data_IF_494119093230
#
_entry.id   IF_494119093230
#
_cell.length_a   1.000
_cell.length_b   1.000
_cell.length_c   1.000
_cell.angle_alpha   90.00
_cell.angle_beta   90.00
_cell.angle_gamma   90.00
#
_symmetry.space_group_name_H-M   'P 1'
#
loop_
_entity.id
_entity.type
_entity.pdbx_description
1 polymer ?
#
# COMPACT_ATOMS: atom_id res chain seq x y z
N UNK A 1 17.85 10.57 24.20
CA UNK A 1 18.35 9.66 23.22
C UNK A 1 17.66 9.79 21.54
N UNK A 2 18.36 10.41 20.67
CA UNK A 2 18.08 9.77 19.36
C UNK A 2 18.69 9.01 18.85
N UNK A 3 17.71 7.54 18.46
CA UNK A 3 18.37 6.52 17.93
C UNK A 3 18.81 6.77 16.40
N UNK A 4 20.45 6.97 15.85
CA UNK A 4 20.17 7.28 14.92
C UNK A 4 20.19 6.50 14.15
N UNK A 5 18.62 5.95 13.09
CA UNK A 5 18.35 5.58 12.25
C UNK A 5 19.70 5.24 10.59
N UNK A 6 20.35 4.24 11.17
CA UNK A 6 21.26 3.89 9.90
C UNK A 6 20.38 3.38 9.02
N UNK A 7 20.66 4.57 7.92
CA UNK A 7 20.38 4.34 6.35
C UNK A 7 21.03 2.85 5.87
N UNK A 8 20.21 1.87 5.47
CA UNK A 8 20.76 0.89 4.40
C UNK A 8 21.89 1.13 3.68
N UNK A 9 23.00 0.56 4.04
CA UNK A 9 24.16 0.67 3.30
C UNK A 9 23.86 0.41 1.76
N UNK A 10 23.01 1.58 1.32
CA UNK A 10 22.76 1.26 0.02
C UNK A 10 24.12 1.62 -1.14
N UNK A 11 25.15 1.07 -0.82
CA UNK A 11 26.26 1.35 -1.64
C UNK A 11 26.53 1.10 -2.79
N UNK A 12 26.00 0.53 -3.71
CA UNK A 12 25.61 0.23 -5.14
C UNK A 12 24.59 0.23 -6.01
N UNK A 13 23.22 0.53 -5.22
CA UNK A 13 22.20 0.26 -5.97
C UNK A 13 21.01 2.15 -6.19
N UNK A 14 20.07 2.09 -6.72
CA UNK A 14 19.49 2.95 -7.18
C UNK A 14 18.41 2.83 -6.26
N UNK A 15 17.89 4.10 -4.87
CA UNK A 15 17.23 3.74 -4.24
C UNK A 15 16.00 4.98 -4.13
N UNK A 16 14.94 4.75 -4.17
CA UNK A 16 13.61 5.31 -4.24
C UNK A 16 12.73 4.82 -2.45
N UNK A 17 12.49 6.14 -1.96
CA UNK A 17 11.78 6.42 -0.95
C UNK A 17 10.16 6.76 -1.07
N UNK A 18 9.35 5.69 -0.63
CA UNK A 18 8.08 5.57 -0.58
C UNK A 18 7.36 6.15 0.74
N UNK A 19 6.30 7.47 0.58
CA UNK A 19 6.06 8.03 2.20
C UNK A 19 4.44 8.38 2.40
N UNK A 20 3.53 7.98 3.67
CA UNK A 20 2.27 8.41 3.47
C UNK A 20 2.39 10.22 3.03
N UNK A 21 3.46 10.40 3.81
CA UNK A 21 3.65 12.09 3.30
C UNK A 21 4.72 12.60 2.64
N UNK A 22 4.57 11.75 1.02
CA UNK A 22 5.65 12.25 0.30
C UNK A 22 4.33 13.02 -0.78
N UNK A 23 4.76 12.96 -2.02
CA UNK A 23 4.74 13.07 -3.35
C UNK A 23 4.70 12.42 -4.63
N UNK A 24 3.90 12.32 -5.55
CA UNK A 24 4.28 11.36 -6.32
C UNK A 24 5.05 12.16 -7.53
N UNK A 25 4.72 13.45 -6.97
CA UNK A 25 5.33 14.58 -8.18
C UNK A 25 7.35 15.22 -7.91
N UNK A 26 7.14 14.24 -6.43
CA UNK A 26 8.91 14.47 -6.13
C UNK A 26 9.69 13.26 -6.70
N UNK A 27 10.82 13.63 -6.59
CA UNK A 27 11.91 12.69 -6.80
C UNK A 27 12.11 11.47 -6.48
N UNK A 28 11.59 11.37 -5.10
CA UNK A 28 11.53 9.87 -4.44
C UNK A 28 13.18 9.73 -4.16
N UNK A 29 14.12 10.24 -4.14
CA UNK A 29 15.55 10.22 -3.71
C UNK A 29 15.87 10.48 -2.13
N UNK A 30 14.88 11.00 -1.62
CA UNK A 30 15.08 11.58 -0.15
C UNK A 30 14.02 10.66 0.32
N UNK A 31 14.29 10.20 1.62
CA UNK A 31 14.01 9.60 2.75
C UNK A 31 12.99 10.53 3.67
N UNK A 32 13.05 11.73 3.44
CA UNK A 32 12.17 13.03 4.05
C UNK A 32 12.00 14.14 3.22
N UNK A 33 11.02 14.47 3.81
CA UNK A 33 10.85 16.25 2.70
C UNK A 33 12.07 16.69 2.62
N UNK A 34 12.96 17.54 1.69
CA UNK A 34 13.49 18.84 2.18
C UNK A 34 13.13 20.23 2.43
N UNK A 35 13.77 20.56 3.36
CA UNK A 35 13.43 21.66 3.98
C UNK A 35 12.30 23.05 3.39
N UNK A 36 12.90 22.60 2.31
CA UNK A 36 12.28 23.83 1.75
C UNK A 36 10.59 22.87 1.04
N UNK A 37 10.21 22.02 1.26
CA UNK A 37 9.48 21.31 0.64
C UNK A 37 8.78 20.79 -1.20
N UNK A 38 10.09 20.88 -1.63
CA UNK A 38 10.33 21.00 -2.65
C UNK A 38 10.26 19.94 -3.67
N UNK A 39 11.01 18.60 -2.71
CA UNK A 39 11.15 17.43 -3.45
C UNK A 39 11.47 16.80 -1.63
N UNK A 40 11.43 14.99 -1.96
CA UNK A 40 11.11 13.93 -0.83
C UNK A 40 10.34 12.97 -1.39
N UNK A 41 10.49 11.93 -0.50
CA UNK A 41 9.81 10.26 -0.94
C UNK A 41 8.33 10.82 -1.62
N UNK A 42 8.52 9.58 -2.73
CA UNK A 42 6.94 9.78 -3.19
C UNK A 42 5.46 9.39 -2.94
N UNK A 43 4.55 9.38 -2.73
CA UNK A 43 3.39 9.48 -1.74
C UNK A 43 2.86 8.06 -2.13
N UNK A 44 3.12 6.85 -3.03
CA UNK A 44 2.81 5.67 -3.47
C UNK A 44 3.70 4.78 -3.94
N UNK A 45 3.10 3.47 -3.70
CA UNK A 45 4.17 2.28 -4.58
C UNK A 45 3.67 2.93 -6.23
N UNK A 46 2.49 3.15 -6.91
CA UNK A 46 2.49 3.59 -7.56
C UNK A 46 3.22 4.22 -8.63
N UNK A 47 3.22 5.82 -7.83
CA UNK A 47 4.08 6.51 -8.30
C UNK A 47 5.86 5.80 -8.12
N UNK A 48 6.16 4.57 -7.32
CA UNK A 48 7.39 4.30 -7.53
C UNK A 48 7.52 3.52 -8.78
N UNK A 49 6.66 2.71 -9.18
CA UNK A 49 6.48 1.72 -10.29
C UNK A 49 6.68 2.73 -11.38
N UNK A 50 6.27 3.78 -11.27
CA UNK A 50 6.09 4.97 -12.44
C UNK A 50 7.80 5.58 -12.76
N UNK A 51 8.67 5.51 -11.44
CA UNK A 51 9.98 6.40 -11.76
C UNK A 51 10.74 4.75 -12.45
N UNK A 52 10.44 3.49 -11.77
CA UNK A 52 11.17 2.45 -11.99
C UNK A 52 11.75 1.94 -13.37
N UNK A 53 9.80 1.81 -14.03
CA UNK A 53 9.41 0.86 -14.97
C UNK A 53 10.41 1.86 -16.29
N UNK A 54 10.89 3.51 -16.58
CA UNK A 54 11.54 3.67 -17.69
C UNK A 54 13.00 3.57 -17.06
N UNK A 55 13.58 3.09 -16.30
CA UNK A 55 15.27 3.02 -16.07
C UNK A 55 14.83 1.16 -16.45
N UNK A 56 13.82 0.44 -15.92
CA UNK A 56 14.18 -0.92 -16.19
C UNK A 56 14.02 -1.02 -17.82
N UNK A 57 12.90 -0.17 -18.39
CA UNK A 57 13.32 -0.24 -19.96
C UNK A 57 14.18 0.13 -21.20
N UNK A 58 14.93 0.73 -20.04
CA UNK A 58 16.61 1.46 -20.56
C UNK A 58 17.57 0.22 -20.28
N UNK A 59 17.92 -0.77 -19.43
CA UNK A 59 18.44 -1.63 -18.70
C UNK A 59 19.37 -0.85 -17.49
N UNK A 60 18.76 -1.77 -16.88
CA UNK A 60 19.54 -1.65 -15.64
C UNK A 60 20.62 -1.36 -15.76
N UNK A 61 21.43 -0.82 -14.48
CA UNK A 61 22.74 -0.69 -14.53
C UNK A 61 23.30 -0.83 -13.37
N UNK A 62 22.44 -1.14 -12.10
CA UNK A 62 22.37 -1.20 -10.96
C UNK A 62 20.79 -1.72 -10.52
N UNK A 63 21.07 -2.47 -9.24
CA UNK A 63 19.82 -2.96 -8.84
C UNK A 63 19.35 -1.52 -8.19
N UNK A 64 17.92 -1.64 -8.49
CA UNK A 64 16.66 -0.62 -7.98
C UNK A 64 16.08 -0.96 -6.72
N UNK A 65 16.35 -0.53 -5.42
CA UNK A 65 15.56 -0.40 -4.10
C UNK A 65 14.24 0.47 -3.98
N UNK A 66 12.71 0.53 -3.67
CA UNK A 66 11.87 0.72 -2.95
C UNK A 66 11.45 1.20 -1.82
N UNK A 67 12.20 1.39 -1.36
CA UNK A 67 12.15 1.67 0.42
C UNK A 67 10.83 2.45 0.80
N UNK A 68 9.96 1.78 1.39
CA UNK A 68 8.94 1.92 2.23
C UNK A 68 8.66 2.47 3.91
N UNK A 69 8.43 3.74 3.68
CA UNK A 69 8.10 4.05 5.08
C UNK A 69 7.19 3.60 5.92
N UNK A 70 6.66 3.81 7.34
CA UNK A 70 6.19 3.35 8.14
C UNK A 70 4.57 4.66 7.64
N UNK A 71 3.50 3.22 8.00
CA UNK A 71 2.53 4.00 7.94
C UNK A 71 1.70 3.44 6.81
N UNK A 72 0.31 3.56 6.40
CA UNK A 72 -0.71 2.89 5.68
C UNK A 72 -0.91 3.38 4.43
N UNK A 73 -0.47 3.10 3.27
CA UNK A 73 -0.86 3.09 2.04
C UNK A 73 -2.07 2.62 1.40
N UNK A 74 -3.01 3.30 1.41
CA UNK A 74 -4.65 2.57 0.52
C UNK A 74 -4.79 2.76 -0.49
N UNK A 75 -4.55 1.36 -1.49
CA UNK A 75 -4.79 1.21 -2.82
C UNK A 75 -6.02 1.46 -3.63
N UNK A 76 -6.00 2.62 -4.35
CA UNK A 76 -7.12 3.21 -4.93
C UNK A 76 -7.59 2.26 -5.87
N UNK A 77 -6.29 1.76 -6.23
CA UNK A 77 -6.84 0.72 -7.66
C UNK A 77 -5.30 -0.50 -6.95
N UNK A 78 -5.51 -1.54 -7.69
CA UNK A 78 -4.82 -2.78 -7.92
C UNK A 78 -3.63 -2.34 -8.39
N UNK A 79 -2.43 -3.15 -7.85
CA UNK A 79 -0.89 -2.63 -8.12
C UNK A 79 -0.99 -4.08 -9.33
N UNK A 80 -0.72 -3.91 -10.44
CA UNK A 80 -0.62 -4.64 -11.43
C UNK A 80 0.95 -4.67 -11.41
N UNK A 81 1.90 -5.77 -11.43
CA UNK A 81 3.26 -6.38 -11.59
C UNK A 81 3.78 -6.86 -13.24
N UNK A 82 4.19 -6.29 -13.76
CA UNK A 82 4.50 -7.12 -15.34
C UNK A 82 5.55 -7.03 -15.52
N UNK A 83 5.99 -7.52 -16.70
CA UNK A 83 7.36 -7.58 -17.08
C UNK A 83 8.15 -6.09 -17.40
N UNK A 84 7.65 -5.27 -17.14
CA UNK A 84 7.83 -3.93 -16.69
C UNK A 84 8.82 -3.81 -16.06
N UNK A 85 8.27 -3.95 -14.80
CA UNK A 85 9.09 -4.14 -13.27
C UNK A 85 9.67 -5.18 -12.82
N UNK A 86 9.98 -6.02 -13.91
CA UNK A 86 11.52 -7.18 -13.61
C UNK A 86 12.80 -6.78 -13.49
N UNK A 87 13.14 -7.42 -13.00
CA UNK A 87 15.40 -6.80 -13.38
C UNK A 87 15.56 -7.17 -14.37
N UNK A 88 16.57 -6.70 -14.55
CA UNK A 88 17.62 -6.66 -15.86
C UNK A 88 18.53 -7.95 -15.90
N UNK A 89 18.13 -8.89 -16.70
CA UNK A 89 19.53 -10.07 -17.00
C UNK A 89 20.73 -9.44 -17.50
N UNK A 90 21.64 -10.17 -16.80
CA UNK A 90 23.38 -9.40 -17.25
C UNK A 90 23.55 -10.43 -18.54
N UNK A 91 24.06 -9.50 -19.54
CA UNK A 91 24.52 -9.87 -20.42
C UNK A 91 25.93 -9.52 -20.93
N UNK A 92 26.67 -10.52 -21.10
CA UNK A 92 28.21 -9.89 -22.01
C UNK A 92 28.39 -11.04 -23.06
N UNK A 93 28.37 -10.08 -24.19
CA UNK A 93 28.77 -10.15 -25.53
C UNK A 93 27.39 -10.97 -25.98
N UNK A 94 26.18 -10.56 -25.31
CA UNK A 94 24.87 -10.87 -25.80
C UNK A 94 24.54 -11.94 -25.16
N UNK A 95 25.56 -12.81 -24.50
CA UNK A 95 25.03 -14.25 -23.66
C UNK A 95 24.52 -13.69 -22.35
N UNK A 96 23.75 -14.26 -22.02
CA UNK A 96 23.17 -14.30 -20.17
C UNK A 96 24.70 -15.11 -19.80
N UNK A 97 25.21 -14.25 -18.91
CA UNK A 97 26.41 -14.46 -17.66
C UNK A 97 25.55 -14.73 -16.35
N UNK A 98 25.94 -15.73 -16.04
CA UNK A 98 25.96 -16.62 -14.74
C UNK A 98 26.06 -16.08 -13.45
N UNK A 99 25.77 -14.37 -13.02
CA UNK A 99 25.43 -13.71 -12.05
C UNK A 99 23.86 -13.40 -12.03
N UNK A 100 23.51 -12.93 -10.93
CA UNK A 100 21.79 -12.52 -10.88
C UNK A 100 21.63 -11.10 -11.51
N UNK A 101 20.68 -11.59 -11.90
CA UNK A 101 19.84 -10.58 -12.61
C UNK A 101 20.19 -9.20 -11.85
N UNK A 102 20.39 -7.90 -12.35
CA UNK A 102 20.12 -7.10 -11.37
C UNK A 102 18.26 -6.67 -10.94
N UNK A 103 18.23 -6.68 -9.77
CA UNK A 103 16.78 -6.77 -9.27
C UNK A 103 16.05 -5.41 -9.24
N UNK A 104 15.17 -4.98 -9.26
CA UNK A 104 14.02 -4.32 -8.65
C UNK A 104 13.22 -5.01 -7.54
N UNK A 105 13.35 -4.15 -6.03
CA UNK A 105 12.72 -4.57 -4.84
C UNK A 105 12.03 -3.89 -4.28
N UNK A 106 11.31 -4.54 -3.76
CA UNK A 106 10.24 -3.62 -2.40
C UNK A 106 9.94 -3.95 -1.45
N UNK A 107 10.25 -2.70 -0.53
CA UNK A 107 10.82 -3.70 1.04
C UNK A 107 10.56 -2.11 1.85
N UNK A 108 9.82 -2.68 3.26
CA UNK A 108 9.95 -1.83 4.43
C UNK A 108 11.78 -0.73 4.70
N UNK A 109 11.26 0.37 4.95
CA UNK A 109 12.46 1.13 5.29
C UNK A 109 12.85 0.29 7.33
N UNK A 110 14.32 0.23 7.13
CA UNK A 110 14.50 -0.36 8.37
C UNK A 110 13.42 -0.21 9.58
N UNK A 111 13.57 -0.70 10.59
CA UNK A 111 12.85 -0.87 11.98
C UNK A 111 11.50 -0.25 11.20
N UNK A 112 10.72 0.10 10.24
CA UNK A 112 9.32 -0.05 9.87
C UNK A 112 8.68 -0.37 9.12
N UNK A 113 7.33 -0.37 9.45
CA UNK A 113 6.40 -1.27 9.42
C UNK A 113 5.24 -0.27 8.44
N UNK A 114 5.53 -0.63 6.93
CA UNK A 114 4.70 -0.17 6.23
C UNK A 114 3.55 -1.37 5.91
N UNK A 115 1.94 -0.31 5.73
CA UNK A 115 0.97 -1.25 5.52
C UNK A 115 0.05 -0.73 4.07
N UNK A 116 0.36 -2.10 3.50
CA UNK A 116 -0.40 -1.81 2.16
C UNK A 116 -2.02 -2.55 1.96
N UNK A 117 -2.97 -1.20 1.79
CA UNK A 117 -4.43 -1.63 1.98
C UNK A 117 -5.20 -1.26 1.24
N UNK A 118 -6.18 -2.49 0.71
CA UNK A 118 -7.02 -2.33 -0.62
C UNK A 118 -8.18 -1.73 0.17
N UNK A 119 -8.33 -1.50 1.58
CA UNK A 119 -9.97 -1.05 2.12
C UNK A 119 -9.82 0.81 1.59
N UNK A 120 -11.21 0.89 1.65
CA UNK A 120 -11.30 2.57 1.97
C UNK A 120 -11.36 2.47 3.57
N UNK A 121 -10.79 4.26 3.21
CA UNK A 121 -11.24 4.56 4.80
C UNK A 121 -12.37 5.49 5.12
N UNK A 122 -13.39 4.80 6.16
CA UNK A 122 -15.07 5.67 6.10
C UNK A 122 -14.25 6.82 7.40
N UNK A 123 -14.97 8.02 6.53
CA UNK A 123 -15.03 9.27 7.49
C UNK A 123 -16.21 10.07 7.39
N UNK A 124 -16.34 10.95 8.58
CA UNK A 124 -17.72 11.85 8.74
C UNK A 124 -18.57 11.03 9.79
N UNK A 125 -18.21 10.26 10.47
CA UNK A 125 -18.38 9.72 11.28
C UNK A 125 -19.87 10.29 12.82
N UNK A 126 -21.04 10.23 12.66
CA UNK A 126 -21.88 11.13 13.29
C UNK A 126 -22.33 10.39 14.52
N UNK A 127 -22.57 10.94 15.88
CA UNK A 127 -23.31 10.02 16.36
C UNK A 127 -24.89 10.10 16.42
N UNK A 128 -25.60 8.94 16.62
CA UNK A 128 -27.25 9.22 16.41
C UNK A 128 -27.85 7.62 17.11
N UNK A 129 -28.82 7.76 16.91
CA UNK A 129 -29.75 6.42 18.13
C UNK A 129 -30.31 5.44 16.72
N UNK A 130 -30.60 4.56 17.20
CA UNK A 130 -30.65 3.40 16.08
C UNK A 130 -32.04 2.25 17.57
N UNK A 131 -32.72 2.39 17.19
CA UNK A 131 -33.89 1.07 18.04
C UNK A 131 -33.53 1.65 19.53
N UNK A 132 -33.51 2.55 19.87
CA UNK A 132 -33.26 3.50 21.42
C UNK A 132 -31.26 3.61 21.79
N UNK A 133 -30.94 2.73 21.01
CA UNK A 133 -29.37 2.56 21.82
C UNK A 133 -28.38 3.76 20.60
N UNK A 134 -27.13 4.19 21.01
CA UNK A 134 -26.05 5.12 20.44
C UNK A 134 -25.47 4.35 19.48
N UNK A 135 -25.48 5.12 18.52
CA UNK A 135 -25.04 4.10 17.41
C UNK A 135 -23.95 5.64 16.91
N UNK A 136 -23.36 5.07 15.78
CA UNK A 136 -22.02 5.93 15.08
C UNK A 136 -22.88 5.29 13.49
N UNK A 137 -23.01 6.89 12.28
CA UNK A 137 -23.62 6.51 11.41
C UNK A 137 -22.28 7.11 10.40
N UNK A 138 -22.51 6.70 9.20
CA UNK A 138 -21.67 7.25 8.23
C UNK A 138 -21.96 7.02 7.21
N UNK A 139 -22.26 8.20 6.31
CA UNK A 139 -22.73 8.11 4.65
C UNK A 139 -21.75 7.62 3.98
N UNK A 140 -21.45 6.54 3.51
CA UNK A 140 -20.50 5.63 2.25
C UNK A 140 -20.59 6.47 1.20
N UNK A 141 -19.69 7.18 0.06
CA UNK A 141 -20.20 6.94 -1.42
C UNK A 141 -20.47 5.89 -2.01
N UNK A 142 -21.57 5.64 -3.13
CA UNK A 142 -21.49 4.63 -4.02
C UNK A 142 -22.47 3.49 -3.15
N UNK A 143 -22.52 3.45 -1.93
CA UNK A 143 -23.28 1.92 -0.99
C UNK A 143 -24.64 2.54 -1.40
N UNK A 144 -25.52 3.50 -1.25
CA UNK A 144 -26.61 3.78 -1.27
C UNK A 144 -26.91 3.32 -3.10
N UNK A 145 -26.20 3.70 -3.81
CA UNK A 145 -26.25 3.73 -5.01
C UNK A 145 -25.79 2.10 -5.82
N UNK A 146 -25.97 0.95 -4.75
CA UNK A 146 -25.29 -0.56 -5.25
C UNK A 146 -24.14 0.22 -6.16
N UNK A 147 -22.90 0.93 -6.09
CA UNK A 147 -21.84 0.90 -6.87
C UNK A 147 -21.03 0.38 -6.07
N UNK A 148 -21.24 0.13 -4.45
CA UNK A 148 -20.21 -0.42 -3.84
C UNK A 148 -20.84 -1.02 -2.80
N UNK A 149 -20.35 -2.42 -2.47
CA UNK A 149 -21.11 -3.55 -1.57
C UNK A 149 -19.79 -3.52 -0.72
N UNK A 150 -19.60 -3.80 0.76
CA UNK A 150 -18.39 -4.05 1.40
C UNK A 150 -18.81 -5.08 2.59
N UNK A 151 -18.03 -6.46 2.35
CA UNK A 151 -18.13 -7.52 3.22
C UNK A 151 -17.36 -7.32 4.24
N UNK A 152 -16.57 -6.07 4.77
CA UNK A 152 -15.83 -6.12 6.15
C UNK A 152 -15.77 -4.79 6.54
N UNK A 153 -16.20 -4.50 7.83
CA UNK A 153 -15.47 -3.06 8.56
C UNK A 153 -14.49 -3.65 9.46
N UNK A 154 -13.45 -2.05 9.43
CA UNK A 154 -12.48 -2.31 10.42
C UNK A 154 -12.66 -1.49 11.14
N UNK A 155 -11.99 -1.95 12.44
CA UNK A 155 -12.19 -0.17 13.39
C UNK A 155 -10.98 -0.27 14.19
N UNK A 156 -10.56 0.80 14.36
CA UNK A 156 -8.84 0.29 15.21
C UNK A 156 -7.67 -0.55 14.87
N UNK A 157 -8.10 -1.24 13.45
CA UNK A 157 -7.08 -2.58 13.09
C UNK A 157 -7.99 -3.15 13.51
N UNK A 158 -9.40 -3.46 14.04
CA UNK A 158 -9.88 -5.06 14.47
C UNK A 158 -11.03 -4.94 13.37
N UNK A 159 -11.03 -6.15 13.18
CA UNK A 159 -12.66 -6.94 11.91
C UNK A 159 -13.49 -6.77 12.69
N UNK A 160 -14.35 -6.04 12.29
CA UNK A 160 -16.00 -6.24 13.26
C UNK A 160 -16.98 -6.82 12.70
N UNK A 161 -17.51 -7.46 13.57
CA UNK A 161 -18.76 -8.98 12.87
C UNK A 161 -19.99 -7.97 12.02
N UNK A 162 -20.24 -8.40 10.99
CA UNK A 162 -21.36 -7.73 10.75
C UNK A 162 -22.82 -8.13 11.40
N UNK A 163 -23.71 -7.26 11.52
CA UNK A 163 -24.75 -7.87 12.07
C UNK A 163 -25.65 -9.18 11.81
N UNK A 164 -26.04 -9.76 12.71
CA UNK A 164 -26.52 -11.25 12.18
C UNK A 164 -27.33 -11.91 13.20
N UNK A 165 -28.45 -12.65 12.66
CA UNK A 165 -29.27 -13.37 13.61
C UNK A 165 -29.24 -14.83 13.27
N UNK A 166 -28.43 -16.01 14.60
CA UNK A 166 -28.76 -15.79 15.88
C UNK A 166 -27.68 -15.05 15.71
N UNK A 167 -27.35 -14.68 16.53
CA UNK A 167 -26.01 -13.80 17.12
C UNK A 167 -24.59 -15.02 16.96
N UNK A 168 -25.02 -15.83 17.42
CA UNK A 168 -24.13 -17.55 17.75
C UNK A 168 -24.81 -18.52 16.70
N UNK A 169 -24.49 -19.20 16.53
CA UNK A 169 -24.58 -20.28 15.74
C UNK A 169 -25.82 -20.25 14.59
N UNK A 170 -26.48 -20.89 14.39
CA UNK A 170 -27.28 -21.10 13.37
C UNK A 170 -28.86 -21.51 13.15
N UNK A 171 -30.20 -20.32 12.68
CA UNK A 171 -31.28 -21.47 12.55
C UNK A 171 -31.21 -22.79 11.99
N UNK A 172 -32.11 -23.55 12.05
CA UNK A 172 -32.38 -24.44 11.59
C UNK A 172 -33.50 -24.64 11.22
N UNK A 173 -34.32 -24.95 9.75
CA UNK A 173 -35.35 -25.11 9.67
C UNK A 173 -36.17 -26.48 10.06
N UNK A 174 -36.86 -25.73 10.91
CA UNK A 174 -37.94 -26.84 11.85
C UNK A 174 -38.95 -27.81 10.35
N UNK A 175 -39.60 -26.60 9.37
CA UNK A 175 -40.38 -27.23 8.43
C UNK A 175 -40.14 -26.28 7.21
N UNK A 176 -40.87 -27.54 6.03
CA UNK A 176 -41.27 -26.61 4.80
C UNK A 176 -42.42 -26.12 4.87
N UNK A 177 -42.95 -24.99 4.99
CA UNK A 177 -44.40 -24.64 4.65
C UNK A 177 -44.67 -24.79 3.50
N UNK A 178 -45.70 -25.41 2.68
CA UNK A 178 -46.08 -25.12 1.66
C UNK A 178 -47.13 -24.52 0.67
#
# INVERSE_FOLDING_TARGET
>A
MGKSHKVPDTTDGTVFYVSPNGKDSWSGRLPEPNVRGTDGPLASVKGAQKKVRPLVKKGLEKPVEVLLRGGTYFLLSPLNFTPADSGTLRLAGGKSVNEPPLAVSYRAYPDEHPMISGGKRIRGWKETEVNGHAAWVASVPGVAQGKWYFQQLWVDGERRMRSRLPEKGLYRIERLVG
#
